data_IF_438475496264
#
_entry.id   IF_438475496264
#
_cell.length_a   1.000
_cell.length_b   1.000
_cell.length_c   1.000
_cell.angle_alpha   90.00
_cell.angle_beta   90.00
_cell.angle_gamma   90.00
#
_symmetry.space_group_name_H-M   'P 1'
#
loop_
_entity.id
_entity.type
_entity.pdbx_description
1 polymer ?
#
# COMPACT_ATOMS: atom_id res chain seq x y z
N UNK A 1 -3.30 -19.94 -25.29
CA UNK A 1 -4.56 -19.33 -24.59
C UNK A 1 -4.06 -17.66 -23.82
N UNK A 2 -4.32 -16.69 -24.57
CA UNK A 2 -3.85 -15.36 -23.34
C UNK A 2 -4.94 -15.48 -22.23
N UNK A 3 -4.50 -15.64 -21.54
CA UNK A 3 -5.24 -15.49 -19.92
C UNK A 3 -5.59 -14.09 -19.83
N UNK A 4 -6.52 -13.56 -19.86
CA UNK A 4 -7.70 -12.73 -19.14
C UNK A 4 -7.76 -12.46 -17.83
N UNK A 5 -7.28 -11.31 -17.23
CA UNK A 5 -7.73 -11.32 -16.03
C UNK A 5 -8.94 -10.12 -15.67
N UNK A 6 -9.67 -10.24 -14.95
CA UNK A 6 -11.28 -9.62 -14.61
C UNK A 6 -10.37 -9.09 -13.02
N UNK A 7 -10.94 -7.49 -12.72
CA UNK A 7 -10.33 -6.85 -11.74
C UNK A 7 -11.36 -6.06 -11.08
N UNK A 8 -11.58 -6.41 -9.93
CA UNK A 8 -12.63 -5.64 -8.64
C UNK A 8 -11.76 -4.63 -8.09
N UNK A 9 -12.21 -3.49 -8.70
CA UNK A 9 -11.68 -2.27 -7.81
C UNK A 9 -13.28 -1.74 -6.63
N UNK A 10 -12.28 -2.07 -5.78
CA UNK A 10 -13.81 -1.89 -4.56
C UNK A 10 -13.22 -0.88 -3.61
N UNK A 11 -14.07 0.22 -3.63
CA UNK A 11 -14.06 1.46 -2.68
C UNK A 11 -14.42 0.99 -1.09
N UNK A 12 -13.38 0.79 -0.35
CA UNK A 12 -13.54 0.62 0.87
C UNK A 12 -12.64 1.02 1.85
N UNK A 13 -12.77 1.11 3.50
CA UNK A 13 -14.04 0.68 4.08
C UNK A 13 -15.32 1.68 3.84
N UNK A 14 -16.51 1.66 4.43
CA UNK A 14 -17.68 2.48 4.20
C UNK A 14 -16.64 3.89 4.45
N UNK A 15 -17.49 4.93 3.59
CA UNK A 15 -17.22 6.66 3.87
C UNK A 15 -16.02 6.73 2.29
N UNK A 16 -15.49 5.73 1.89
CA UNK A 16 -14.32 5.66 1.12
C UNK A 16 -14.90 5.81 -0.24
N UNK A 17 -14.36 6.85 -1.50
CA UNK A 17 -15.06 7.10 -2.80
C UNK A 17 -16.55 7.32 -2.51
N UNK A 18 -17.26 5.97 -3.42
CA UNK A 18 -18.74 5.91 -3.88
C UNK A 18 -19.39 4.97 -3.01
N UNK A 19 -18.77 4.38 -1.80
CA UNK A 19 -19.39 3.54 -0.59
C UNK A 19 -19.76 4.38 0.21
N UNK A 20 -21.09 3.60 0.78
CA UNK A 20 -21.60 4.73 1.74
C UNK A 20 -22.64 4.05 2.35
N UNK A 21 -23.26 4.29 3.65
CA UNK A 21 -23.87 3.23 4.48
C UNK A 21 -25.09 4.46 4.58
N UNK A 22 -26.59 3.88 4.83
CA UNK A 22 -27.61 4.75 4.55
C UNK A 22 -27.94 5.15 6.20
N UNK A 23 -27.26 4.64 7.31
CA UNK A 23 -27.69 4.81 8.66
C UNK A 23 -26.11 5.70 8.95
N UNK A 24 -26.45 6.70 9.85
CA UNK A 24 -25.31 7.14 10.56
C UNK A 24 -24.70 6.46 11.33
N UNK A 25 -25.05 5.08 11.91
CA UNK A 25 -24.87 3.67 12.97
C UNK A 25 -23.71 3.21 11.96
N UNK A 26 -23.63 3.19 10.65
CA UNK A 26 -23.13 2.76 9.45
C UNK A 26 -21.52 3.11 9.44
N UNK A 27 -21.18 4.17 10.37
CA UNK A 27 -20.25 5.21 10.19
C UNK A 27 -19.46 4.64 11.71
N UNK A 28 -19.93 4.26 12.41
CA UNK A 28 -19.55 3.97 13.57
C UNK A 28 -18.67 2.93 13.83
N UNK A 29 -17.51 2.76 14.76
CA UNK A 29 -16.77 1.55 14.48
C UNK A 29 -15.91 0.90 13.27
N UNK A 30 -15.76 1.38 12.32
CA UNK A 30 -15.20 1.51 11.16
C UNK A 30 -13.68 1.23 12.36
N UNK A 31 -13.14 0.45 11.78
CA UNK A 31 -11.68 -0.31 11.83
C UNK A 31 -11.05 -1.36 10.95
N UNK A 32 -10.03 -1.90 11.39
CA UNK A 32 -9.46 -3.20 10.39
C UNK A 32 -10.17 -4.14 10.53
N UNK A 33 -10.93 -5.00 11.58
CA UNK A 33 -12.08 -5.93 11.83
C UNK A 33 -13.30 -6.09 10.82
N UNK A 34 -13.46 -5.02 11.17
CA UNK A 34 -14.65 -4.36 10.04
C UNK A 34 -14.36 -4.27 8.77
N UNK A 35 -13.79 -3.49 8.44
CA UNK A 35 -13.47 -3.38 7.67
C UNK A 35 -12.97 -4.77 6.53
N UNK A 36 -12.15 -5.48 7.16
CA UNK A 36 -12.20 -7.07 6.63
C UNK A 36 -13.44 -8.05 6.62
N UNK A 37 -14.21 -7.75 7.36
CA UNK A 37 -15.49 -8.41 7.57
C UNK A 37 -16.25 -7.84 6.14
N UNK A 38 -16.51 -6.65 6.19
CA UNK A 38 -17.31 -5.92 5.26
C UNK A 38 -17.12 -6.10 3.88
N UNK A 39 -15.34 -6.46 3.45
CA UNK A 39 -15.22 -6.93 2.00
C UNK A 39 -15.30 -8.40 1.85
N UNK A 40 -15.58 -9.70 2.99
CA UNK A 40 -15.61 -10.79 2.76
C UNK A 40 -17.10 -11.17 2.60
N UNK A 41 -18.54 -10.15 3.78
CA UNK A 41 -19.63 -9.96 2.93
C UNK A 41 -19.58 -9.37 1.57
N UNK A 42 -19.33 -8.34 1.33
CA UNK A 42 -19.12 -7.72 -0.24
C UNK A 42 -18.64 -8.98 -1.34
N UNK A 43 -17.74 -10.17 -1.04
CA UNK A 43 -17.21 -11.19 -1.78
C UNK A 43 -18.61 -12.04 -1.91
N UNK A 44 -18.61 -12.79 -0.89
CA UNK A 44 -19.42 -13.31 -0.56
C UNK A 44 -20.63 -13.29 -1.56
N UNK A 45 -21.54 -11.85 -1.35
CA UNK A 45 -23.03 -11.73 -2.18
C UNK A 45 -22.33 -11.01 -3.65
N UNK A 46 -20.94 -10.83 -4.46
CA UNK A 46 -20.52 -10.80 -5.39
C UNK A 46 -20.75 -11.89 -6.19
N UNK A 47 -20.38 -12.96 -5.49
CA UNK A 47 -20.03 -14.06 -5.90
C UNK A 47 -20.92 -15.25 -6.26
N UNK A 48 -22.53 -14.56 -5.10
CA UNK A 48 -23.56 -15.51 -5.48
C UNK A 48 -23.85 -15.27 -6.37
N UNK A 49 -23.81 -13.50 -6.99
CA UNK A 49 -24.99 -12.62 -8.15
C UNK A 49 -24.09 -13.26 -9.57
N UNK A 50 -22.80 -13.48 -9.15
CA UNK A 50 -22.11 -13.71 -10.52
C UNK A 50 -21.11 -15.30 -10.56
N UNK A 51 -22.19 -16.74 -10.16
CA UNK A 51 -21.56 -17.50 -10.26
C UNK A 51 -20.50 -18.25 -11.42
N UNK A 52 -20.57 -17.59 -12.81
CA UNK A 52 -19.48 -17.66 -13.54
C UNK A 52 -17.83 -17.79 -13.49
N UNK A 53 -18.04 -16.68 -12.41
CA UNK A 53 -16.33 -16.51 -11.57
C UNK A 53 -15.92 -17.25 -10.70
N UNK A 54 -16.92 -17.68 -9.90
CA UNK A 54 -16.51 -19.00 -8.62
C UNK A 54 -15.33 -19.79 -9.24
N UNK A 55 -14.97 -20.14 -10.45
CA UNK A 55 -14.41 -21.35 -10.58
C UNK A 55 -12.92 -20.24 -10.89
N UNK A 56 -13.02 -19.00 -11.33
CA UNK A 56 -11.95 -18.72 -11.52
C UNK A 56 -10.77 -18.37 -10.62
N UNK A 57 -9.31 -18.55 -10.48
CA UNK A 57 -8.47 -18.39 -9.44
C UNK A 57 -8.77 -16.25 -9.12
N UNK A 58 -8.85 -16.87 -7.87
CA UNK A 58 -8.92 -15.50 -6.97
C UNK A 58 -7.79 -14.96 -6.45
N UNK A 59 -7.58 -13.81 -6.28
CA UNK A 59 -6.37 -13.26 -5.41
C UNK A 59 -6.89 -11.91 -5.17
N UNK A 60 -6.22 -11.65 -4.07
CA UNK A 60 -6.60 -10.53 -3.07
C UNK A 60 -5.29 -9.48 -2.82
N UNK A 61 -5.71 -8.20 -3.20
CA UNK A 61 -4.51 -7.16 -3.25
C UNK A 61 -5.01 -6.08 -3.29
N UNK A 62 -3.69 -5.33 -2.90
CA UNK A 62 -3.95 -3.56 -3.58
C UNK A 62 -2.64 -3.34 -2.45
N UNK A 63 -2.19 -1.75 -1.80
CA UNK A 63 -0.43 -1.54 -2.09
C UNK A 63 -0.86 -0.91 -0.79
N UNK A 64 -0.14 -0.09 0.00
CA UNK A 64 0.13 0.85 1.14
C UNK A 64 -0.98 0.03 2.32
N UNK A 65 -1.64 0.75 2.93
CA UNK A 65 -2.59 -0.06 3.64
C UNK A 65 -3.18 -1.13 3.65
N UNK A 66 -3.42 -1.81 2.23
CA UNK A 66 -3.96 -2.81 1.84
C UNK A 66 -2.77 -4.01 2.20
N UNK A 67 -1.48 -3.74 1.95
CA UNK A 67 -0.91 -4.49 3.42
C UNK A 67 -1.25 -5.37 4.25
N UNK A 68 -1.80 -4.48 5.04
CA UNK A 68 -2.10 -5.04 6.49
C UNK A 68 -4.20 -5.88 6.28
N UNK A 69 -4.91 -4.79 5.13
CA UNK A 69 -6.05 -5.49 4.95
C UNK A 69 -6.04 -6.97 4.39
N UNK A 70 -5.66 -6.89 2.76
CA UNK A 70 -5.28 -8.23 1.88
C UNK A 70 -4.83 -9.66 2.87
N UNK A 71 -3.91 -9.51 3.42
CA UNK A 71 -3.72 -10.85 4.31
C UNK A 71 -4.40 -11.08 5.35
N UNK A 72 -5.18 -9.97 5.93
CA UNK A 72 -6.70 -9.99 6.84
C UNK A 72 -7.92 -10.62 5.84
N UNK A 73 -7.96 -10.08 4.88
CA UNK A 73 -9.23 -10.71 3.88
C UNK A 73 -9.12 -11.83 3.55
N UNK A 74 -8.05 -12.30 2.97
CA UNK A 74 -7.09 -13.73 2.57
C UNK A 74 -7.62 -14.67 3.91
N UNK A 75 -6.96 -14.34 4.55
CA UNK A 75 -7.15 -15.75 5.69
C UNK A 75 -8.36 -15.60 6.13
N UNK A 76 -9.74 -14.81 5.83
CA UNK A 76 -10.88 -14.75 6.87
C UNK A 76 -11.58 -15.94 5.24
N UNK A 77 -11.61 -15.36 3.89
CA UNK A 77 -11.39 -16.38 2.90
C UNK A 77 -11.34 -17.64 3.38
N UNK A 78 -9.96 -17.77 3.52
CA UNK A 78 -9.33 -19.32 4.10
C UNK A 78 -10.28 -20.01 4.93
N UNK A 79 -10.37 -19.25 5.75
CA UNK A 79 -11.43 -19.82 7.41
C UNK A 79 -12.60 -20.63 6.46
N UNK A 80 -13.55 -19.28 6.21
CA UNK A 80 -14.55 -19.48 5.22
C UNK A 80 -14.73 -20.94 4.60
N UNK A 81 -13.65 -21.57 3.40
CA UNK A 81 -12.83 -22.14 2.48
C UNK A 81 -13.27 -23.74 3.69
N UNK A 82 -12.42 -23.37 4.43
CA UNK A 82 -12.46 -24.87 5.74
C UNK A 82 -13.29 -24.90 6.24
N UNK A 83 -14.44 -24.26 6.77
CA UNK A 83 -15.72 -24.32 7.10
C UNK A 83 -16.21 -24.53 6.20
N UNK A 84 -16.58 -24.88 4.99
CA UNK A 84 -17.52 -25.34 3.77
C UNK A 84 -18.11 -24.49 3.51
N UNK A 85 -18.50 -23.21 3.74
CA UNK A 85 -18.69 -22.21 3.39
C UNK A 85 -19.42 -21.61 2.03
N UNK A 86 -20.55 -21.55 1.60
CA UNK A 86 -20.85 -20.98 0.15
C UNK A 86 -21.30 -19.52 -0.19
N UNK A 87 -20.97 -18.94 -0.82
CA UNK A 87 -19.83 -19.67 -2.27
C UNK A 87 -18.99 -19.59 -1.81
N UNK A 88 -17.80 -20.46 -2.24
CA UNK A 88 -16.79 -21.36 -2.68
C UNK A 88 -16.03 -20.25 -3.25
N UNK A 89 -15.07 -19.58 -2.75
CA UNK A 89 -14.20 -18.57 -3.05
C UNK A 89 -13.20 -19.66 -3.54
N UNK A 90 -13.00 -19.43 -5.06
CA UNK A 90 -11.29 -19.99 -5.31
C UNK A 90 -9.93 -19.20 -5.06
N UNK A 91 -9.93 -19.07 -3.71
CA UNK A 91 -8.90 -18.48 -3.21
C UNK A 91 -7.17 -19.25 -3.93
N UNK A 92 -6.52 -17.97 -4.19
CA UNK A 92 -5.25 -18.79 -4.71
C UNK A 92 -4.05 -18.00 -4.03
N UNK A 93 -4.14 -16.80 -3.65
CA UNK A 93 -3.08 -16.10 -3.30
C UNK A 93 -3.59 -14.80 -2.85
N UNK A 94 -2.34 -13.57 -2.62
CA UNK A 94 -2.52 -12.75 -2.83
C UNK A 94 -2.05 -11.67 -2.90
N UNK A 95 -1.50 -10.41 -3.42
CA UNK A 95 -0.77 -9.53 -3.89
C UNK A 95 -0.54 -8.20 -3.06
N UNK A 96 0.31 -7.80 -2.89
CA UNK A 96 0.98 -6.50 -1.76
C UNK A 96 1.92 -5.90 -2.23
N UNK A 97 1.70 -4.46 -2.45
CA UNK A 97 2.79 -3.54 -3.03
C UNK A 97 2.92 -2.29 -2.18
N UNK A 98 4.08 -2.23 -1.41
CA UNK A 98 5.04 -1.70 -0.82
C UNK A 98 3.70 -1.39 0.62
N UNK A 99 4.07 -2.80 1.31
CA UNK A 99 2.87 -3.19 2.11
C UNK A 99 3.29 -2.51 3.55
N UNK A 100 2.11 -1.59 4.24
CA UNK A 100 2.45 -1.55 5.60
C UNK A 100 1.83 -2.64 6.38
N UNK A 101 2.94 -3.04 7.37
CA UNK A 101 3.11 -4.31 7.88
C UNK A 101 2.78 -4.40 9.58
N UNK A 102 3.67 -3.09 9.81
CA UNK A 102 3.79 -2.78 11.34
C UNK A 102 5.03 -1.41 11.58
N UNK A 103 4.93 -0.87 12.50
CA UNK A 103 6.03 0.21 12.63
C UNK A 103 7.33 0.07 12.68
N UNK A 104 7.51 -1.29 13.95
CA UNK A 104 8.69 -2.28 14.05
C UNK A 104 9.50 -2.53 12.90
N UNK A 105 8.61 -3.04 12.01
CA UNK A 105 9.37 -2.85 10.40
C UNK A 105 9.04 -1.46 9.38
N UNK A 106 8.11 -1.13 9.25
CA UNK A 106 8.26 0.00 8.14
C UNK A 106 8.68 1.10 8.58
N UNK A 107 8.58 1.71 9.95
CA UNK A 107 9.13 3.21 10.24
C UNK A 107 10.62 2.75 10.74
N UNK A 108 11.08 1.55 11.59
CA UNK A 108 12.37 1.72 11.73
C UNK A 108 13.50 1.80 10.41
N UNK A 109 12.70 1.03 9.17
CA UNK A 109 13.61 0.93 8.24
C UNK A 109 13.99 1.97 7.38
N UNK A 110 13.56 3.35 7.97
CA UNK A 110 13.16 4.17 7.09
C UNK A 110 14.65 5.19 7.38
N UNK A 111 15.58 4.85 8.89
CA UNK A 111 16.81 5.57 9.00
C UNK A 111 17.87 4.89 7.86
N UNK A 112 18.21 3.64 7.96
CA UNK A 112 19.25 2.93 7.22
C UNK A 112 18.71 2.97 5.59
N UNK A 113 17.56 2.99 5.23
CA UNK A 113 17.20 3.26 3.94
C UNK A 113 17.93 4.52 3.36
N UNK A 114 17.28 6.06 3.86
CA UNK A 114 17.90 7.11 4.10
C UNK A 114 18.99 7.49 3.45
N UNK A 115 20.16 6.66 5.00
CA UNK A 115 21.12 6.60 4.69
C UNK A 115 21.92 5.97 2.98
N UNK A 116 21.18 4.93 3.27
CA UNK A 116 21.89 4.04 1.41
C UNK A 116 21.28 4.62 0.39
N UNK A 117 20.56 5.86 0.53
CA UNK A 117 19.77 6.57 -0.54
C UNK A 117 20.84 7.99 -0.90
N UNK A 118 21.36 8.24 0.33
CA UNK A 118 22.33 9.51 0.84
C UNK A 118 21.76 11.10 0.72
N UNK A 119 20.32 10.56 1.43
CA UNK A 119 19.34 11.19 2.12
C UNK A 119 20.16 12.16 3.82
N UNK A 120 20.86 11.60 4.32
CA UNK A 120 21.58 11.24 5.51
C UNK A 120 23.14 10.92 5.07
N UNK A 121 23.82 12.12 6.36
CA UNK A 121 25.54 11.72 6.19
C UNK A 121 25.93 10.57 6.95
N UNK A 122 26.72 9.84 6.41
CA UNK A 122 27.51 8.48 7.43
C UNK A 122 27.48 8.65 8.82
N UNK A 123 27.55 10.55 9.20
CA UNK A 123 27.78 11.26 10.51
C UNK A 123 26.28 11.00 11.46
N UNK A 124 25.69 11.38 10.48
CA UNK A 124 24.30 11.39 11.01
C UNK A 124 23.41 10.12 11.57
N UNK A 125 24.24 9.40 10.22
CA UNK A 125 23.56 7.59 10.27
C UNK A 125 24.38 7.01 11.66
N UNK A 126 25.63 7.00 11.72
CA UNK A 126 26.64 6.76 12.97
C UNK A 126 25.79 6.79 14.19
N UNK A 127 25.52 8.39 13.95
CA UNK A 127 24.96 9.15 15.35
C UNK A 127 23.58 7.64 15.74
N UNK A 128 22.91 7.87 14.91
CA UNK A 128 21.64 6.81 14.93
C UNK A 128 21.60 6.22 15.68
N UNK A 129 22.77 4.83 14.55
CA UNK A 129 22.99 3.25 15.51
C UNK A 129 23.64 4.27 16.66
N UNK A 130 24.16 4.64 16.90
CA UNK A 130 24.76 4.65 18.56
C UNK A 130 24.14 5.65 19.63
N UNK A 131 22.84 6.26 19.17
CA UNK A 131 22.32 6.85 20.08
C UNK A 131 20.85 5.67 20.71
N UNK A 132 20.35 5.73 19.17
CA UNK A 132 18.89 4.79 19.03
C UNK A 132 18.86 3.59 18.95
N UNK A 133 20.31 3.21 19.43
CA UNK A 133 20.25 1.29 19.61
C UNK A 133 19.69 0.09 18.69
N UNK A 134 19.04 0.67 17.52
CA UNK A 134 18.80 -0.04 16.48
C UNK A 134 17.26 0.47 16.61
N UNK A 135 15.93 0.89 17.57
CA UNK A 135 15.01 1.40 17.20
C UNK A 135 14.99 2.86 17.21
N UNK A 136 14.50 3.30 15.90
CA UNK A 136 14.53 5.03 15.20
C UNK A 136 13.38 5.29 15.14
N UNK A 137 12.50 4.65 15.58
CA UNK A 137 11.14 4.85 16.19
C UNK A 137 10.34 5.43 17.86
N UNK A 138 10.76 5.04 18.69
CA UNK A 138 10.95 5.41 20.16
C UNK A 138 12.29 5.97 20.45
N UNK A 139 12.08 6.94 21.13
CA UNK A 139 13.63 7.68 20.84
C UNK A 139 13.79 6.76 22.68
N UNK A 140 14.92 6.29 23.50
CA UNK A 140 14.97 6.06 24.65
C UNK A 140 15.60 7.56 25.03
N UNK A 141 16.25 8.30 24.56
CA UNK A 141 16.73 9.47 25.09
C UNK A 141 16.98 10.50 25.06
N UNK A 142 17.53 11.62 25.02
CA UNK A 142 17.05 13.35 24.30
C UNK A 142 18.72 13.19 23.42
N UNK A 143 19.19 12.11 23.25
CA UNK A 143 20.25 11.91 22.08
C UNK A 143 19.60 11.42 21.06
N UNK A 144 19.11 10.28 21.30
CA UNK A 144 18.46 9.67 20.16
C UNK A 144 17.37 10.76 19.60
N UNK A 145 16.59 11.13 20.65
CA UNK A 145 15.27 12.43 19.92
C UNK A 145 16.05 13.26 19.05
N UNK A 146 17.38 14.12 19.28
CA UNK A 146 17.93 15.06 18.62
C UNK A 146 18.59 14.73 17.08
N UNK A 147 18.63 13.43 17.58
CA UNK A 147 19.64 12.46 16.60
C UNK A 147 18.07 12.06 14.88
N UNK A 148 16.99 12.11 15.95
CA UNK A 148 15.68 11.54 14.93
C UNK A 148 15.12 12.77 14.49
N UNK A 149 15.18 14.01 15.14
CA UNK A 149 14.65 14.98 14.68
C UNK A 149 15.60 15.89 13.50
N UNK A 150 16.73 15.83 13.56
CA UNK A 150 18.03 16.22 12.39
C UNK A 150 17.25 15.31 11.02
N UNK A 151 16.80 14.03 11.31
CA UNK A 151 16.80 12.81 10.64
C UNK A 151 15.37 13.53 9.91
N UNK A 152 14.02 13.82 10.70
CA UNK A 152 12.87 14.06 10.57
C UNK A 152 12.88 15.80 10.07
N UNK A 153 13.71 16.15 9.90
CA UNK A 153 13.73 17.77 9.33
C UNK A 153 14.58 17.51 7.64
N UNK A 154 15.51 16.69 7.73
CA UNK A 154 16.35 16.62 6.03
C UNK A 154 15.11 15.66 5.40
N UNK A 155 14.66 15.19 5.89
CA UNK A 155 13.13 13.84 5.27
C UNK A 155 11.91 14.75 4.94
N UNK A 156 11.78 16.08 5.79
CA UNK A 156 10.99 16.83 5.48
C UNK A 156 10.92 17.68 3.96
N UNK A 157 11.94 17.55 3.27
CA UNK A 157 12.57 18.22 2.26
C UNK A 157 12.45 17.47 1.19
N UNK A 158 12.06 16.38 0.90
CA UNK A 158 12.15 15.43 -0.17
C UNK A 158 10.33 15.14 -0.41
N UNK A 159 10.16 14.42 -1.22
CA UNK A 159 8.96 13.57 -1.32
C UNK A 159 8.96 12.07 -1.04
N UNK A 160 8.87 11.81 0.19
CA UNK A 160 8.54 10.83 1.00
C UNK A 160 8.12 9.67 0.24
N UNK A 161 7.17 9.56 -0.42
CA UNK A 161 6.59 8.68 -1.85
C UNK A 161 7.16 8.27 -2.79
N UNK A 162 8.22 9.39 -3.33
CA UNK A 162 8.84 8.89 -4.49
C UNK A 162 10.34 9.85 -4.09
N UNK A 163 11.38 9.58 -3.70
CA UNK A 163 12.94 10.55 -3.27
C UNK A 163 13.25 11.17 -4.52
N UNK A 164 13.27 11.08 -5.46
CA UNK A 164 13.30 11.82 -6.92
C UNK A 164 12.60 12.63 -7.54
N UNK A 165 11.13 12.35 -6.74
CA UNK A 165 10.34 13.38 -7.22
C UNK A 165 9.84 14.78 -6.77
N UNK A 166 9.37 15.81 -7.38
CA UNK A 166 9.21 17.10 -6.54
C UNK A 166 8.29 17.04 -5.54
N UNK A 167 8.94 17.65 -4.05
CA UNK A 167 8.10 17.67 -2.55
C UNK A 167 6.99 19.11 -3.44
N UNK A 168 6.11 18.49 -3.34
CA UNK A 168 4.80 19.46 -3.61
C UNK A 168 4.33 20.10 -2.77
N UNK A 169 4.21 19.96 -1.29
CA UNK A 169 4.20 20.67 0.10
C UNK A 169 4.87 22.08 -0.01
N UNK A 170 6.40 22.20 -0.41
CA UNK A 170 7.50 22.89 -0.57
C UNK A 170 7.29 23.38 -1.84
N UNK A 171 7.09 23.00 -2.95
CA UNK A 171 7.00 23.65 -4.46
C UNK A 171 6.07 24.49 -4.42
N UNK A 172 5.02 24.60 -3.80
CA UNK A 172 3.65 25.71 -3.53
C UNK A 172 4.11 26.83 -2.99
N UNK A 173 5.31 26.86 -2.04
CA UNK A 173 5.45 28.30 -1.06
C UNK A 173 6.76 28.86 -1.53
N UNK A 174 7.03 28.83 -3.06
CA UNK A 174 7.52 30.34 -3.79
C UNK A 174 7.25 31.22 -3.79
N UNK A 175 5.92 31.52 -3.64
CA UNK A 175 5.27 32.32 -2.84
C UNK A 175 5.67 32.92 -1.47
N UNK A 176 6.37 33.57 -1.12
CA UNK A 176 6.64 33.86 0.48
C UNK A 176 5.66 34.60 1.28
N UNK A 177 5.79 33.91 2.61
CA UNK A 177 6.15 34.75 3.88
C UNK A 177 4.36 33.99 4.32
N UNK A 178 5.07 33.53 5.61
CA UNK A 178 4.17 33.29 6.82
C UNK A 178 3.17 31.86 6.95
N UNK A 179 3.44 30.51 7.80
CA UNK A 179 3.49 30.62 8.44
C UNK A 179 3.86 29.41 9.19
N UNK A 180 4.05 29.09 10.41
CA UNK A 180 4.63 27.25 10.84
C UNK A 180 3.60 26.54 11.45
N UNK A 181 2.15 27.01 11.31
CA UNK A 181 1.06 26.56 12.06
C UNK A 181 -0.12 26.16 10.90
N UNK A 182 0.13 25.35 10.37
CA UNK A 182 -0.93 25.00 9.25
C UNK A 182 -0.97 23.67 9.14
N UNK A 183 -0.90 22.79 10.49
CA UNK A 183 -1.47 21.34 10.15
C UNK A 183 -2.21 20.86 11.33
N UNK A 184 -3.32 21.55 11.71
CA UNK A 184 -4.82 21.06 12.05
C UNK A 184 -6.22 22.23 11.38
N UNK A 185 -7.12 21.19 11.06
CA UNK A 185 -8.60 22.24 10.81
C UNK A 185 -9.08 22.29 9.06
N UNK A 186 -9.77 21.02 9.12
CA UNK A 186 -11.16 21.36 7.88
C UNK A 186 -10.28 20.55 6.36
N UNK A 187 -10.98 19.82 5.86
CA UNK A 187 -10.70 19.32 4.45
C UNK A 187 -10.86 20.87 3.42
N UNK A 188 -10.02 21.57 2.99
CA UNK A 188 -9.88 22.65 2.40
C UNK A 188 -10.34 21.96 1.37
N UNK A 189 -11.42 22.35 0.31
CA UNK A 189 -11.36 22.24 -1.69
C UNK A 189 -10.02 22.28 -2.01
N UNK A 190 -9.25 21.38 -2.47
CA UNK A 190 -7.91 21.05 -3.04
C UNK A 190 -7.49 22.34 -3.44
N UNK A 191 -6.70 23.50 -3.17
CA UNK A 191 -6.04 24.43 -3.91
C UNK A 191 -4.85 23.67 -5.41
N UNK A 192 -5.71 24.10 -6.37
CA UNK A 192 -5.00 23.34 -7.26
C UNK A 192 -3.41 23.52 -7.57
N UNK A 193 -3.28 22.35 -7.28
CA UNK A 193 -1.59 22.14 -7.86
C UNK A 193 -0.87 22.31 -8.74
N UNK A 194 0.64 22.69 -8.52
CA UNK A 194 1.09 22.75 -9.53
C UNK A 194 1.47 21.78 -11.16
N UNK A 195 1.19 22.10 -12.24
CA UNK A 195 1.19 20.69 -13.09
C UNK A 195 2.56 20.06 -13.20
N UNK A 196 3.54 20.50 -12.20
CA UNK A 196 4.73 19.74 -12.02
C UNK A 196 4.38 18.43 -11.11
N UNK A 197 3.56 18.79 -10.16
CA UNK A 197 3.33 18.10 -8.88
C UNK A 197 2.29 16.63 -9.72
N UNK A 198 3.27 15.66 -8.72
CA UNK A 198 2.61 14.10 -9.10
C UNK A 198 0.77 14.25 -8.53
N UNK A 199 0.35 15.43 -7.39
CA UNK A 199 -0.49 15.58 -6.87
C UNK A 199 -1.60 16.28 -7.75
N UNK A 200 -0.71 17.23 -8.73
CA UNK A 200 -2.10 17.33 -9.86
C UNK A 200 -2.88 16.29 -10.75
N UNK A 201 -2.82 14.88 -10.76
CA UNK A 201 -2.82 13.85 -11.06
C UNK A 201 -4.67 13.42 -10.29
N UNK A 202 -4.46 13.80 -9.15
CA UNK A 202 -5.37 13.43 -8.28
C UNK A 202 -6.52 14.44 -7.78
N UNK A 203 -6.20 15.82 -8.48
CA UNK A 203 -6.68 16.78 -8.54
C UNK A 203 -7.45 16.32 -10.07
N UNK A 204 -7.21 16.29 -10.78
CA UNK A 204 -7.71 15.76 -12.17
C UNK A 204 -8.78 14.57 -11.74
N UNK A 205 -8.58 13.55 -10.93
CA UNK A 205 -8.98 12.18 -10.36
C UNK A 205 -10.38 13.07 -10.03
N UNK A 206 -10.26 14.05 -9.03
CA UNK A 206 -11.27 14.39 -8.51
C UNK A 206 -12.91 14.92 -8.71
N UNK A 207 -11.98 15.81 -10.30
CA UNK A 207 -12.66 16.55 -10.72
C UNK A 207 -13.57 15.33 -12.02
N UNK A 208 -13.16 14.57 -12.13
CA UNK A 208 -13.37 13.55 -13.02
C UNK A 208 -14.34 12.48 -12.50
N UNK A 209 -14.36 12.03 -11.35
CA UNK A 209 -15.38 11.48 -10.41
C UNK A 209 -16.61 12.48 -9.57
N UNK A 210 -16.18 13.29 -9.45
CA UNK A 210 -17.10 14.13 -9.12
C UNK A 210 -17.89 15.32 -10.66
N UNK A 211 -17.69 14.54 -11.94
CA UNK A 211 -18.53 15.09 -12.71
C UNK A 211 -19.90 14.33 -13.22
N UNK A 212 -20.95 15.35 -13.04
CA UNK A 212 -22.26 14.30 -13.05
C UNK A 212 -22.82 13.08 -14.26
N UNK A 213 -21.86 13.40 -15.54
CA UNK A 213 -21.43 12.81 -16.60
C UNK A 213 -21.55 10.92 -16.10
N UNK A 214 -19.91 11.72 -15.52
CA UNK A 214 -19.15 10.51 -14.80
C UNK A 214 -20.06 9.54 -13.94
N UNK A 215 -20.51 10.32 -12.78
CA UNK A 215 -21.16 9.50 -11.65
C UNK A 215 -22.45 8.81 -11.93
N UNK A 216 -23.05 9.42 -13.45
CA UNK A 216 -24.61 8.71 -13.96
C UNK A 216 -23.83 7.56 -14.56
N UNK A 217 -22.84 7.83 -15.18
CA UNK A 217 -22.22 6.36 -15.87
C UNK A 217 -21.39 5.58 -15.33
N UNK A 218 -21.34 6.08 -13.97
CA UNK A 218 -20.83 4.71 -12.94
C UNK A 218 -21.43 4.24 -11.86
N UNK A 219 -23.19 4.65 -12.43
CA UNK A 219 -24.06 4.07 -11.78
C UNK A 219 -24.60 4.78 -10.19
N UNK A 220 -24.00 5.60 -9.72
CA UNK A 220 -24.02 6.71 -8.54
C UNK A 220 -24.97 7.13 -8.23
N UNK A 221 -25.78 6.51 -7.35
CA UNK A 221 -27.07 7.57 -6.96
C UNK A 221 -27.29 8.82 -6.69
N UNK A 222 -27.76 9.36 -6.88
CA UNK A 222 -27.92 10.77 -7.09
C UNK A 222 -29.23 10.64 -4.98
N UNK A 223 -28.67 11.64 -4.01
CA UNK A 223 -28.54 11.24 -2.55
C UNK A 223 -27.79 10.72 -1.82
N UNK A 224 -27.20 9.63 -2.27
CA UNK A 224 -26.45 8.99 -1.47
C UNK A 224 -24.69 9.51 -1.13
N UNK A 225 -23.74 9.84 -2.03
CA UNK A 225 -22.66 10.74 -1.69
C UNK A 225 -23.26 11.84 -2.17
N UNK A 226 -22.06 13.15 -1.77
CA UNK A 226 -21.98 14.50 -1.93
C UNK A 226 -20.87 14.50 -2.77
N UNK A 227 -19.99 14.65 -2.33
CA UNK A 227 -18.96 14.57 -3.03
C UNK A 227 -17.55 13.66 -2.91
N UNK A 228 -17.71 13.04 -4.22
CA UNK A 228 -15.93 11.81 -4.46
C UNK A 228 -14.80 12.75 -3.91
N UNK A 229 -14.29 11.93 -2.51
CA UNK A 229 -13.01 12.20 -2.02
C UNK A 229 -12.43 10.84 -2.31
N UNK A 230 -10.92 11.18 -3.10
CA UNK A 230 -10.25 10.05 -2.89
C UNK A 230 -9.47 9.40 -1.73
N UNK A 231 -9.04 10.51 -0.69
CA UNK A 231 -8.77 10.13 0.62
C UNK A 231 -9.64 10.44 2.07
N UNK A 232 -10.73 10.43 2.32
CA UNK A 232 -11.29 10.98 3.27
C UNK A 232 -10.71 10.64 4.47
N UNK A 233 -9.69 11.52 4.86
CA UNK A 233 -9.02 11.73 6.50
C UNK A 233 -10.27 11.83 7.93
N UNK A 234 -11.46 12.14 7.33
CA UNK A 234 -12.66 12.42 8.26
C UNK A 234 -13.18 11.17 8.98
N UNK A 235 -12.59 10.00 8.03
CA UNK A 235 -13.39 8.55 8.76
C UNK A 235 -12.92 8.56 9.78
N UNK A 236 -14.20 8.15 11.13
CA UNK A 236 -13.74 8.27 12.25
C UNK A 236 -12.52 6.29 12.06
N UNK A 237 -11.97 5.90 11.74
CA UNK A 237 -10.70 4.70 11.56
C UNK A 237 -10.45 4.11 12.87
N UNK A 238 -10.15 3.02 13.36
CA UNK A 238 -9.61 2.85 14.44
C UNK A 238 -8.26 1.72 13.46
N UNK A 239 -7.54 1.39 13.75
CA UNK A 239 -6.53 0.98 13.71
C UNK A 239 -6.03 -0.33 14.85
N UNK A 240 -6.74 -1.20 14.39
CA UNK A 240 -6.97 -1.86 15.65
C UNK A 240 -5.85 -3.27 15.39
N UNK A 241 -4.68 -3.59 14.10
CA UNK A 241 -3.65 -4.39 13.77
C UNK A 241 -2.71 -3.91 14.17
N UNK A 242 -2.19 -3.53 15.37
CA UNK A 242 -0.51 -3.79 14.98
C UNK A 242 0.44 -3.81 14.05
N UNK A 243 0.50 -5.37 13.95
CA UNK A 243 1.08 -6.04 12.82
C UNK A 243 0.46 -6.79 12.45
N UNK A 244 0.09 -6.70 10.63
CA UNK A 244 -0.35 -7.96 9.77
C UNK A 244 0.86 -8.84 9.36
N UNK A 245 2.30 -9.31 10.08
CA UNK A 245 2.95 -9.61 9.46
C UNK A 245 2.84 -11.66 9.76
N UNK A 246 1.96 -12.06 10.94
CA UNK A 246 1.54 -13.11 11.49
C UNK A 246 0.64 -13.59 10.54
N UNK A 247 -0.41 -12.64 9.53
CA UNK A 247 -0.76 -13.14 8.42
C UNK A 247 -0.71 -13.86 7.30
N UNK A 248 0.52 -12.98 7.13
CA UNK A 248 1.71 -13.27 5.62
C UNK A 248 1.49 -14.41 5.83
N UNK A 249 2.54 -14.64 7.13
CA UNK A 249 2.93 -16.25 7.90
C UNK A 249 2.23 -17.13 7.65
N UNK A 250 0.73 -16.86 8.35
CA UNK A 250 -0.04 -18.00 8.00
C UNK A 250 -0.33 -18.52 6.86
N UNK A 251 -0.89 -17.42 6.14
CA UNK A 251 -1.15 -17.60 4.94
C UNK A 251 -0.01 -18.60 4.02
N UNK A 252 1.14 -17.96 3.72
CA UNK A 252 2.06 -18.22 3.04
C UNK A 252 2.54 -20.25 3.46
N UNK A 253 2.47 -20.03 5.07
CA UNK A 253 2.27 -21.60 5.01
C UNK A 253 1.37 -22.12 5.16
N UNK A 254 -0.02 -22.27 4.61
CA UNK A 254 -1.00 -22.70 4.06
C UNK A 254 -1.15 -22.90 2.89
N UNK A 255 0.42 -22.45 2.22
CA UNK A 255 0.68 -22.96 0.17
C UNK A 255 -0.46 -21.85 -0.14
N UNK A 256 -0.57 -20.44 0.18
CA UNK A 256 -1.22 -19.64 -0.60
C UNK A 256 0.05 -19.20 -1.17
N UNK A 257 -0.19 -18.67 -2.76
CA UNK A 257 0.58 -17.88 -3.47
C UNK A 257 0.62 -16.22 -2.96
N UNK A 258 2.06 -15.54 -2.76
CA UNK A 258 2.16 -14.28 -2.44
C UNK A 258 3.24 -13.78 -3.47
N UNK A 259 2.72 -12.55 -3.97
CA UNK A 259 3.42 -11.55 -4.65
C UNK A 259 3.51 -10.06 -3.83
N UNK A 260 5.00 -10.30 -3.32
CA UNK A 260 4.80 -9.39 -2.26
C UNK A 260 5.89 -8.08 -3.44
N UNK A 261 6.02 -6.92 -3.62
CA UNK A 261 6.31 -5.89 -4.15
C UNK A 261 6.31 -4.54 -3.32
N UNK A 262 8.21 -3.72 -3.70
CA UNK A 262 8.21 -2.58 -3.28
C UNK A 262 9.13 -1.98 -4.82
N UNK A 263 8.27 -0.63 -4.40
CA UNK A 263 9.07 0.71 -5.50
C UNK A 263 10.39 0.59 -4.49
N UNK A 264 11.21 0.90 -5.26
CA UNK A 264 13.18 0.92 -4.63
C UNK A 264 13.37 2.36 -4.07
N UNK A 265 12.30 3.29 -4.57
CA UNK A 265 12.31 5.16 -3.87
C UNK A 265 11.57 5.51 -3.48
N UNK A 266 10.48 4.50 -2.39
CA UNK A 266 9.22 4.75 -1.75
C UNK A 266 10.31 4.82 0.00
N UNK A 267 9.81 5.56 0.28
CA UNK A 267 10.83 5.80 1.57
C UNK A 267 9.36 6.22 3.12
N UNK A 268 8.46 5.99 2.08
CA UNK A 268 7.00 5.82 3.40
C UNK A 268 6.91 4.09 3.87
N UNK A 269 7.48 3.31 2.86
CA UNK A 269 7.63 2.09 3.52
C UNK A 269 8.90 1.69 2.91
N UNK A 270 9.84 1.27 3.33
CA UNK A 270 10.98 1.03 2.40
C UNK A 270 11.39 -0.20 1.69
N UNK A 271 12.10 -0.30 0.69
CA UNK A 271 11.91 -2.04 0.31
C UNK A 271 12.76 -2.96 1.43
N UNK A 272 13.99 -2.23 2.63
CA UNK A 272 14.23 -2.57 3.19
C UNK A 272 13.38 -3.10 4.28
N UNK A 273 12.15 -2.43 4.60
CA UNK A 273 11.53 -2.97 5.70
C UNK A 273 11.03 -4.20 5.18
N UNK A 274 10.59 -4.58 4.20
CA UNK A 274 9.95 -5.43 3.19
C UNK A 274 10.68 -6.86 2.97
N UNK A 275 11.57 -6.30 3.33
CA UNK A 275 12.75 -7.59 2.58
C UNK A 275 13.10 -8.42 4.45
N UNK A 276 12.78 -6.99 4.95
CA UNK A 276 13.30 -7.66 6.85
C UNK A 276 11.98 -8.45 6.71
N UNK A 277 11.09 -8.22 7.25
CA UNK A 277 10.33 -8.62 7.89
C UNK A 277 10.02 -10.49 7.11
N UNK A 278 10.08 -10.60 5.79
CA UNK A 278 9.93 -11.47 4.57
C UNK A 278 10.66 -12.35 5.38
N UNK A 279 12.76 -11.79 5.31
CA UNK A 279 13.19 -12.62 5.73
C UNK A 279 13.09 -13.39 7.48
N UNK A 280 12.02 -12.76 7.95
CA UNK A 280 11.42 -12.66 9.22
C UNK A 280 11.24 -14.80 9.43
N UNK A 281 10.70 -14.68 8.51
CA UNK A 281 10.06 -16.18 7.87
C UNK A 281 11.03 -17.06 8.14
N UNK A 282 12.03 -17.17 8.13
CA UNK A 282 12.99 -18.17 7.39
C UNK A 282 12.73 -19.28 6.69
N UNK A 283 11.78 -19.30 5.23
CA UNK A 283 12.04 -19.55 4.37
C UNK A 283 12.91 -19.87 3.58
N UNK A 284 12.82 -21.02 3.14
CA UNK A 284 14.56 -21.65 2.13
C UNK A 284 13.77 -20.92 0.59
N UNK A 285 15.21 -20.15 0.23
CA UNK A 285 15.24 -19.79 -0.67
C UNK A 285 15.20 -20.47 -1.84
N UNK A 286 14.48 -20.65 -3.50
CA UNK A 286 13.99 -21.09 -4.52
C UNK A 286 14.77 -21.01 -5.46
N UNK A 287 15.09 -19.41 -5.50
CA UNK A 287 15.39 -18.90 -6.41
C UNK A 287 15.58 -17.62 -5.84
N UNK A 288 17.13 -17.70 -5.97
CA UNK A 288 18.38 -16.17 -4.81
C UNK A 288 17.96 -15.13 -5.28
N UNK A 289 18.74 -14.01 -4.84
CA UNK A 289 18.39 -12.48 -5.30
C UNK A 289 19.42 -12.39 -6.73
N UNK A 290 18.36 -11.87 -8.12
CA UNK A 290 18.64 -11.42 -9.43
C UNK A 290 18.05 -10.27 -9.71
N UNK A 291 18.36 -9.97 -10.95
CA UNK A 291 17.73 -9.16 -11.42
C UNK A 291 16.45 -9.79 -12.28
N UNK A 292 15.34 -8.85 -12.37
CA UNK A 292 14.37 -9.33 -13.65
C UNK A 292 14.40 -8.30 -14.46
N UNK A 293 13.90 -8.63 -16.21
CA UNK A 293 14.19 -7.56 -16.95
C UNK A 293 13.44 -7.27 -17.59
N UNK A 294 13.03 -6.54 -18.17
CA UNK A 294 12.24 -5.75 -19.16
C UNK A 294 12.67 -5.26 -20.48
N UNK A 295 12.39 -5.23 -21.55
CA UNK A 295 13.01 -4.41 -22.63
C UNK A 295 14.53 -4.57 -22.49
N UNK A 296 15.41 -5.86 -22.16
CA UNK A 296 16.72 -5.77 -21.82
C UNK A 296 17.24 -5.18 -21.14
N UNK A 297 16.58 -4.13 -20.17
CA UNK A 297 17.04 -3.76 -19.39
C UNK A 297 16.24 -4.03 -17.32
N UNK A 298 17.05 -3.99 -16.75
CA UNK A 298 16.89 -4.29 -15.52
C UNK A 298 15.82 -3.23 -14.70
N UNK A 299 14.52 -4.17 -14.38
CA UNK A 299 13.27 -3.38 -14.01
C UNK A 299 13.17 -3.94 -12.61
N UNK A 300 13.83 -4.42 -12.00
CA UNK A 300 14.47 -4.70 -10.77
C UNK A 300 15.07 -5.69 -10.25
N UNK A 301 14.72 -6.31 -8.94
CA UNK A 301 15.29 -7.64 -8.39
C UNK A 301 14.56 -8.23 -8.06
N UNK A 302 14.70 -9.44 -7.64
CA UNK A 302 13.62 -10.69 -6.86
C UNK A 302 14.06 -11.64 -6.41
N UNK A 303 13.72 -12.39 -5.78
CA UNK A 303 13.90 -13.26 -4.82
C UNK A 303 12.63 -14.39 -4.53
N UNK A 304 12.72 -15.58 -4.85
CA UNK A 304 11.15 -16.63 -4.25
C UNK A 304 11.98 -17.72 -3.76
N UNK A 305 10.77 -17.66 -2.06
CA UNK A 305 10.48 -19.14 -1.22
C UNK A 305 10.14 -20.17 -1.53
N UNK A 306 10.47 -21.31 -1.36
CA UNK A 306 9.86 -22.36 -1.18
C UNK A 306 8.28 -22.36 -0.96
N UNK A 307 7.60 -21.46 0.43
CA UNK A 307 6.07 -21.03 0.17
C UNK A 307 5.48 -20.37 -0.89
N UNK A 308 5.81 -20.58 -2.20
CA UNK A 308 5.27 -19.73 -3.02
C UNK A 308 5.01 -18.17 -2.48
N UNK A 309 6.14 -17.44 -2.13
CA UNK A 309 6.52 -16.48 -1.55
C UNK A 309 7.64 -15.68 -2.40
N UNK A 310 6.95 -14.77 -3.44
CA UNK A 310 7.77 -13.92 -4.30
C UNK A 310 7.68 -12.53 -3.76
N UNK A 311 9.47 -11.96 -3.10
CA UNK A 311 9.78 -10.30 -3.52
C UNK A 311 10.15 -10.57 -4.81
N UNK A 312 9.59 -8.66 -5.05
CA UNK A 312 10.22 -8.18 -5.95
C UNK A 312 10.22 -6.25 -5.35
N UNK A 313 11.77 -5.97 -6.17
CA UNK A 313 11.48 -4.63 -5.99
C UNK A 313 11.41 -4.20 -7.66
N UNK A 314 10.73 -2.91 -7.43
CA UNK A 314 10.45 -1.86 -9.05
C UNK A 314 11.76 -1.18 -8.90
N UNK A 315 12.83 -0.98 -10.12
CA UNK A 315 13.41 0.05 -10.03
C UNK A 315 12.83 1.25 -10.76
N UNK A 316 13.29 1.88 -9.55
CA UNK A 316 12.68 3.83 -9.65
C UNK A 316 10.90 3.45 -9.38
N UNK A 317 10.51 2.90 -8.98
CA UNK A 317 9.17 2.49 -8.56
C UNK A 317 8.81 3.33 -6.84
N UNK A 318 7.96 4.07 -6.75
CA UNK A 318 7.49 5.24 -5.75
C UNK A 318 6.42 4.09 -4.35
N UNK A 319 6.10 4.69 -3.55
CA UNK A 319 5.18 4.48 -2.97
C UNK A 319 3.80 3.52 -3.13
N UNK A 320 3.27 4.27 -4.33
CA UNK A 320 2.21 3.27 -5.28
C UNK A 320 3.27 3.55 -6.74
N UNK A 321 3.68 1.70 -6.77
CA UNK A 321 4.60 1.93 -7.91
C UNK A 321 4.23 1.98 -9.70
N UNK A 322 2.91 1.77 -9.40
CA UNK A 322 2.07 1.46 -10.66
C UNK A 322 2.36 3.01 -10.88
N UNK A 323 1.58 3.69 -10.43
CA UNK A 323 2.00 5.51 -10.66
C UNK A 323 3.46 5.81 -11.61
N UNK A 324 4.26 5.32 -11.24
CA UNK A 324 5.78 5.67 -12.04
C UNK A 324 6.49 4.47 -12.91
N UNK A 325 6.13 3.59 -12.78
CA UNK A 325 6.33 2.31 -13.68
C UNK A 325 5.33 1.16 -13.99
N UNK A 326 4.44 1.92 -14.62
CA UNK A 326 2.91 0.92 -14.92
C UNK A 326 3.45 -0.25 -15.52
N UNK A 327 4.37 -0.10 -16.95
CA UNK A 327 5.29 -0.98 -17.49
C UNK A 327 5.78 -2.03 -16.75
N UNK A 328 6.56 -1.67 -15.70
CA UNK A 328 7.28 -2.36 -15.21
C UNK A 328 6.22 -3.27 -14.16
N UNK A 329 5.01 -2.54 -13.59
CA UNK A 329 4.24 -3.20 -12.77
C UNK A 329 3.28 -4.24 -13.32
N UNK A 330 2.87 -3.80 -14.49
CA UNK A 330 2.00 -4.67 -15.63
C UNK A 330 2.90 -5.85 -16.25
N UNK A 331 3.97 -6.02 -16.64
CA UNK A 331 4.66 -6.87 -16.90
C UNK A 331 4.87 -7.95 -15.31
N UNK A 332 5.15 -7.40 -14.34
CA UNK A 332 5.87 -8.10 -13.59
C UNK A 332 4.66 -8.77 -12.61
N UNK A 333 3.11 -7.94 -12.76
CA UNK A 333 1.96 -8.71 -12.23
C UNK A 333 1.08 -9.53 -13.30
N UNK A 334 1.61 -9.35 -14.57
CA UNK A 334 0.96 -10.50 -15.36
C UNK A 334 1.89 -11.44 -15.50
N UNK A 335 3.37 -11.69 -15.31
CA UNK A 335 3.97 -13.03 -15.58
C UNK A 335 3.91 -13.50 -14.13
N UNK A 336 3.24 -12.77 -12.69
CA UNK A 336 3.37 -13.89 -11.78
C UNK A 336 2.04 -14.85 -11.66
N UNK A 337 1.11 -13.72 -12.33
CA UNK A 337 -0.44 -14.67 -12.54
C UNK A 337 -0.28 -16.02 -13.74
N UNK A 338 0.50 -15.42 -14.63
CA UNK A 338 0.60 -16.99 -15.03
C UNK A 338 1.50 -17.86 -15.08
N UNK A 339 2.17 -17.40 -14.21
CA UNK A 339 3.34 -18.65 -13.48
C UNK A 339 4.88 -18.33 -14.47
N UNK A 340 5.09 -17.36 -15.17
CA UNK A 340 6.04 -16.88 -15.67
C UNK A 340 6.85 -16.86 -15.15
N UNK A 341 8.84 -16.74 -15.19
CA UNK A 341 9.77 -16.21 -14.65
C UNK A 341 9.25 -14.90 -14.85
N UNK A 342 9.82 -14.05 -13.27
CA UNK A 342 10.18 -12.28 -13.88
C UNK A 342 11.54 -12.12 -14.57
#
# INVERSE_FOLDING_TARGET
EFQTTSIILLDSPVGTGFSYARDVEGYHDIGDFSFSMHVLIFLNKWFTDHPHYQSNPFFVGGSSYAGKMSPIIAQHISQEIELGKQPKINLKGYVVGNPVTGSDYDDNFRVPYAHGVGIISDQLYEAAIRNCKGSYIRPTDKMCARVLNTFQNLVSEIDVSQILGVNCIRGMLTHRFLSEEYIQLSDPSPEQPTLDCFSYRYYLCNIWANDDSTREALGVKRGTIGEFVRCKKSIPYTSEVPSSIKYHFNLTSRGYRSLVFSGDHDLVIPFLSTHAWIRSFNFSVVDDWRAWHLDGQAAGFTITYANYMTFVTIKGGGHVSIEHRPKECLAMVQRWLDNEPL
#
